data_IF_244183206677
#
_entry.id   IF_244183206677
#
_cell.length_a   1.000
_cell.length_b   1.000
_cell.length_c   1.000
_cell.angle_alpha   90.00
_cell.angle_beta   90.00
_cell.angle_gamma   90.00
#
_symmetry.space_group_name_H-M   'P 1'
#
loop_
_entity.id
_entity.type
_entity.pdbx_description
1 polymer ?
#
# COMPACT_ATOMS: atom_id res chain seq x y z
N UNK A 1 -15.53 52.89 -17.96
CA UNK A 1 -14.75 51.86 -17.99
C UNK A 1 -13.76 51.28 -18.79
N UNK A 2 -12.00 51.71 -19.18
CA UNK A 2 -11.07 51.70 -20.41
C UNK A 2 -11.44 49.97 -20.67
N UNK A 3 -11.48 49.99 -22.33
CA UNK A 3 -11.39 48.53 -22.27
C UNK A 3 -10.04 47.97 -22.21
N UNK A 4 -9.54 48.77 -22.20
CA UNK A 4 -7.70 48.86 -21.89
C UNK A 4 -7.67 47.91 -20.35
N UNK A 5 -8.37 48.39 -19.77
CA UNK A 5 -8.38 47.80 -17.71
C UNK A 5 -9.64 46.79 -18.08
N UNK A 6 -10.38 46.29 -18.80
CA UNK A 6 -10.67 44.63 -18.66
C UNK A 6 -9.89 43.97 -19.71
N UNK A 7 -9.01 44.34 -20.62
CA UNK A 7 -8.26 43.11 -20.97
C UNK A 7 -7.32 42.83 -19.93
N UNK A 8 -6.25 44.19 -19.80
CA UNK A 8 -5.60 43.73 -18.69
C UNK A 8 -6.04 42.98 -17.42
N UNK A 9 -7.27 43.22 -17.07
CA UNK A 9 -7.63 41.79 -16.07
C UNK A 9 -8.19 41.02 -15.54
N UNK A 10 -8.53 39.91 -17.49
CA UNK A 10 -8.64 39.25 -17.71
C UNK A 10 -7.95 38.50 -17.87
N UNK A 11 -6.29 39.04 -18.67
CA UNK A 11 -5.00 38.30 -18.53
C UNK A 11 -4.58 38.71 -17.05
N UNK A 12 -4.91 39.09 -16.32
CA UNK A 12 -4.20 38.61 -14.94
C UNK A 12 -5.13 37.59 -14.07
N UNK A 13 -6.50 37.53 -14.32
CA UNK A 13 -6.95 36.82 -13.53
C UNK A 13 -6.62 35.10 -14.53
N UNK A 14 -6.62 35.00 -16.04
CA UNK A 14 -6.49 33.95 -16.39
C UNK A 14 -5.32 33.67 -16.26
N UNK A 15 -4.20 34.19 -16.14
CA UNK A 15 -2.36 33.82 -15.50
C UNK A 15 -3.05 33.32 -14.09
N UNK A 16 -3.56 34.00 -13.44
CA UNK A 16 -3.32 33.41 -11.71
C UNK A 16 -4.37 31.98 -11.87
N UNK A 17 -5.28 32.10 -12.88
CA UNK A 17 -6.18 30.43 -12.59
C UNK A 17 -5.01 29.18 -13.66
N UNK A 18 -4.17 29.83 -14.67
CA UNK A 18 -3.15 28.72 -14.94
C UNK A 18 -2.15 28.18 -14.10
N UNK A 19 -1.71 29.20 -13.06
CA UNK A 19 -0.42 29.22 -12.00
C UNK A 19 -1.31 28.36 -11.15
N UNK A 20 -2.42 28.50 -10.35
CA UNK A 20 -3.06 27.76 -9.52
C UNK A 20 -3.34 26.23 -10.11
N UNK A 21 -4.03 26.21 -10.87
CA UNK A 21 -3.77 24.75 -11.61
C UNK A 21 -2.60 23.84 -11.86
N UNK A 22 -1.48 24.54 -11.94
CA UNK A 22 -0.46 23.95 -12.05
C UNK A 22 -0.04 23.84 -10.92
N UNK A 23 0.10 24.42 -9.90
CA UNK A 23 0.02 24.34 -8.43
C UNK A 23 -0.77 22.69 -8.10
N UNK A 24 -2.23 23.07 -7.93
CA UNK A 24 -2.99 21.70 -7.63
C UNK A 24 -2.83 20.98 -8.39
N UNK A 25 -2.64 20.61 -9.77
CA UNK A 25 -1.65 19.55 -10.41
C UNK A 25 -0.70 19.08 -9.70
N UNK A 26 0.25 19.73 -9.58
CA UNK A 26 1.83 19.39 -9.26
C UNK A 26 1.52 18.42 -7.56
N UNK A 27 0.44 19.43 -6.69
CA UNK A 27 0.54 19.05 -5.29
C UNK A 27 -0.48 17.72 -5.13
N UNK A 28 -1.28 17.60 -5.89
CA UNK A 28 -2.29 16.40 -6.33
C UNK A 28 -1.00 15.00 -6.86
N UNK A 29 -0.46 15.23 -7.71
CA UNK A 29 0.49 13.94 -7.99
C UNK A 29 1.72 13.99 -7.16
N UNK A 30 2.32 14.50 -6.26
CA UNK A 30 2.73 14.36 -5.13
C UNK A 30 1.74 13.71 -3.89
N UNK A 31 0.85 13.96 -3.37
CA UNK A 31 0.37 13.54 -2.72
C UNK A 31 -0.60 12.13 -3.25
N UNK A 32 -0.60 11.48 -4.86
CA UNK A 32 -0.59 10.57 -5.20
C UNK A 32 0.90 9.63 -5.14
N UNK A 33 1.97 10.04 -5.40
CA UNK A 33 3.23 9.28 -5.63
C UNK A 33 3.66 8.88 -3.81
N UNK A 34 2.85 9.92 -2.89
CA UNK A 34 3.61 9.73 -1.77
C UNK A 34 2.59 8.87 -0.62
N UNK A 35 1.29 8.88 -1.20
CA UNK A 35 0.82 7.88 -0.16
C UNK A 35 0.53 6.58 -0.12
N UNK A 36 0.54 6.23 1.09
CA UNK A 36 0.42 4.99 1.17
C UNK A 36 1.59 4.11 2.12
N UNK A 37 1.37 3.23 2.60
CA UNK A 37 2.04 2.29 3.41
C UNK A 37 3.58 1.98 2.92
N UNK A 38 4.58 2.36 3.58
CA UNK A 38 5.68 1.47 2.56
C UNK A 38 6.42 0.91 3.80
N UNK A 39 7.48 -0.33 3.27
CA UNK A 39 8.04 -0.85 3.86
C UNK A 39 9.86 -0.25 3.64
N UNK A 40 10.28 -0.29 4.46
CA UNK A 40 11.50 0.34 4.89
C UNK A 40 12.60 -0.91 5.02
N UNK A 41 13.88 -0.58 5.16
CA UNK A 41 15.03 -0.98 6.08
C UNK A 41 15.07 0.36 7.06
N UNK A 42 15.24 0.14 8.52
CA UNK A 42 15.35 1.39 9.18
C UNK A 42 16.89 1.10 9.73
N UNK A 43 17.37 2.63 9.07
CA UNK A 43 19.01 2.98 9.03
C UNK A 43 19.73 2.19 10.80
N UNK A 44 19.04 3.02 11.42
CA UNK A 44 19.47 2.61 12.91
C UNK A 44 19.56 1.15 13.14
N UNK A 45 18.56 0.12 13.03
CA UNK A 45 18.75 -1.36 13.49
C UNK A 45 18.62 -2.59 12.56
N UNK A 46 18.79 -1.90 10.94
CA UNK A 46 18.67 -2.41 9.64
C UNK A 46 17.37 -4.18 9.89
N UNK A 47 16.61 -3.10 10.47
CA UNK A 47 15.17 -4.04 10.35
C UNK A 47 14.58 -3.59 9.86
N UNK A 48 13.37 -4.11 8.92
CA UNK A 48 11.91 -3.95 8.08
C UNK A 48 11.61 -3.01 9.45
N UNK A 49 11.02 -1.40 8.66
CA UNK A 49 9.92 -1.30 9.32
C UNK A 49 8.59 -0.25 8.34
N UNK A 50 7.53 -0.15 9.21
CA UNK A 50 6.51 0.41 7.97
C UNK A 50 6.69 1.47 8.37
N UNK A 51 6.45 2.32 7.53
CA UNK A 51 6.29 3.49 7.26
C UNK A 51 4.85 4.46 6.72
N UNK A 52 4.95 5.32 7.24
CA UNK A 52 3.28 6.48 6.36
C UNK A 52 4.71 7.36 5.85
N UNK A 53 4.01 7.94 4.58
CA UNK A 53 4.95 9.55 4.89
C UNK A 53 3.33 10.61 4.97
N UNK A 54 3.60 12.01 5.54
CA UNK A 54 2.59 12.87 5.38
C UNK A 54 2.35 13.38 4.22
N UNK A 55 1.90 12.61 3.15
CA UNK A 55 1.29 13.01 1.78
C UNK A 55 0.66 13.77 1.21
N UNK A 56 -0.10 14.63 2.59
CA UNK A 56 -0.87 15.36 2.37
C UNK A 56 0.03 17.01 2.66
N UNK A 57 0.66 17.15 3.59
CA UNK A 57 2.07 18.04 3.78
C UNK A 57 3.38 18.06 2.71
N UNK A 58 3.33 16.78 2.56
CA UNK A 58 4.57 16.77 1.12
C UNK A 58 3.72 17.54 -0.35
N UNK A 59 2.56 17.24 -0.63
CA UNK A 59 1.93 17.55 -1.77
C UNK A 59 1.51 19.52 -1.58
N UNK A 60 1.29 19.54 -0.23
CA UNK A 60 1.02 21.01 -0.08
C UNK A 60 2.39 21.89 -0.06
N UNK A 61 3.46 21.54 0.41
CA UNK A 61 4.76 22.01 0.41
C UNK A 61 5.53 21.98 -0.64
N UNK A 62 5.19 21.13 -1.96
CA UNK A 62 5.58 20.59 -2.94
C UNK A 62 4.75 21.75 -4.25
N UNK A 63 3.54 22.29 -3.94
CA UNK A 63 2.45 23.28 -4.25
C UNK A 63 3.32 24.36 -3.89
N UNK A 64 4.34 24.98 -3.18
CA UNK A 64 4.69 26.05 -2.84
C UNK A 64 6.80 26.05 -3.24
N UNK A 65 6.52 25.07 -3.92
CA UNK A 65 8.27 24.69 -4.09
C UNK A 65 9.01 25.11 -2.83
N UNK A 66 8.74 23.99 -1.75
CA UNK A 66 9.74 23.68 -0.77
C UNK A 66 9.40 22.03 -0.26
N UNK A 67 9.77 21.27 -1.15
CA UNK A 67 9.48 19.67 -0.81
C UNK A 67 10.17 19.23 0.15
N UNK A 68 9.58 18.96 1.61
CA UNK A 68 9.97 18.41 2.25
C UNK A 68 9.24 17.29 3.18
N UNK A 69 10.12 16.05 2.89
CA UNK A 69 9.21 14.69 3.38
C UNK A 69 9.34 14.53 4.83
N UNK A 70 8.46 14.37 5.49
CA UNK A 70 8.37 13.74 6.53
C UNK A 70 7.64 12.52 6.93
N UNK A 71 7.59 11.73 8.16
CA UNK A 71 7.27 10.49 8.44
C UNK A 71 5.88 10.87 9.24
N UNK A 72 4.47 10.67 8.83
CA UNK A 72 3.30 10.78 9.49
C UNK A 72 3.44 9.31 10.63
N UNK A 73 3.61 8.37 10.19
CA UNK A 73 4.18 7.05 11.22
C UNK A 73 5.13 6.16 10.88
N UNK A 74 5.71 5.53 11.65
CA UNK A 74 6.84 4.49 12.01
C UNK A 74 6.23 3.61 12.78
N UNK A 75 6.11 2.10 12.57
CA UNK A 75 6.15 1.17 13.75
C UNK A 75 6.98 0.71 14.41
N UNK A 76 8.50 1.63 14.42
CA UNK A 76 9.30 1.51 15.40
C UNK A 76 9.58 2.66 16.57
N UNK A 77 8.19 3.89 16.63
CA UNK A 77 7.75 4.58 17.51
C UNK A 77 6.75 3.93 18.36
N UNK A 78 6.91 4.12 19.59
CA UNK A 78 7.77 5.05 20.21
C UNK A 78 8.95 5.26 20.57
N UNK A 79 9.26 3.77 20.46
CA UNK A 79 10.93 3.54 21.13
C UNK A 79 11.75 4.12 20.54
N UNK A 80 11.79 5.14 19.06
CA UNK A 80 12.66 5.38 18.06
C UNK A 80 12.43 7.13 17.87
N UNK A 81 11.70 7.39 18.17
CA UNK A 81 10.66 8.84 18.34
C UNK A 81 12.15 9.85 17.76
N UNK A 82 13.20 9.56 18.51
CA UNK A 82 14.00 10.55 18.34
C UNK A 82 14.94 10.49 16.80
N UNK A 83 14.64 9.19 16.18
CA UNK A 83 15.35 9.21 14.75
C UNK A 83 15.43 10.57 13.86
N UNK A 84 16.37 10.60 12.86
CA UNK A 84 16.48 11.62 12.00
C UNK A 84 15.31 11.78 10.73
N UNK A 85 14.95 10.54 10.72
CA UNK A 85 14.31 10.15 9.23
C UNK A 85 14.70 9.76 8.21
N UNK A 86 16.53 9.41 8.31
CA UNK A 86 17.13 9.46 7.64
C UNK A 86 16.54 8.13 6.26
N UNK A 87 15.31 7.39 6.69
CA UNK A 87 15.11 6.61 5.97
C UNK A 87 14.33 6.70 4.40
N UNK A 88 13.91 8.17 5.03
CA UNK A 88 12.93 8.57 3.48
C UNK A 88 13.85 8.98 2.30
N UNK A 89 15.17 8.51 2.59
CA UNK A 89 15.70 8.91 1.71
C UNK A 89 15.57 7.53 0.24
N UNK A 90 15.46 6.81 1.09
CA UNK A 90 14.67 5.32 0.15
C UNK A 90 13.37 5.23 -0.56
N UNK A 91 12.52 6.39 0.15
CA UNK A 91 11.49 6.54 -0.34
C UNK A 91 11.58 7.44 -1.49
N UNK A 92 12.37 8.20 -1.26
CA UNK A 92 13.01 9.43 -2.51
C UNK A 92 13.80 8.35 -3.67
N UNK A 93 14.33 8.14 -3.73
CA UNK A 93 15.07 6.93 -4.01
C UNK A 93 13.88 6.01 -4.94
N UNK A 94 13.06 5.35 -4.77
CA UNK A 94 12.44 4.32 -4.61
C UNK A 94 10.57 4.58 -4.69
N UNK A 95 10.15 4.88 -4.91
CA UNK A 95 9.03 5.51 -3.86
C UNK A 95 7.62 4.56 -4.05
N UNK A 96 7.97 3.85 -5.55
CA UNK A 96 6.75 2.76 -5.63
C UNK A 96 7.42 1.44 -5.36
N UNK A 97 8.84 1.04 -5.18
CA UNK A 97 9.09 -0.32 -4.77
C UNK A 97 9.12 -0.08 -3.14
N UNK A 98 9.44 0.45 -2.47
CA UNK A 98 8.80 0.76 -1.02
C UNK A 98 7.22 0.25 -0.82
N UNK A 99 6.63 1.01 -1.86
CA UNK A 99 4.74 0.61 -1.09
C UNK A 99 4.96 -0.86 -1.40
N UNK A 100 3.89 -0.99 0.10
CA UNK A 100 3.63 -2.39 -0.01
C UNK A 100 2.49 -2.98 -0.86
N UNK A 101 1.93 -2.04 -1.69
CA UNK A 101 0.91 -2.31 -2.49
C UNK A 101 2.12 -3.06 -3.36
N UNK A 102 2.91 -2.44 -4.42
CA UNK A 102 3.66 -3.29 -5.25
C UNK A 102 4.31 -4.39 -4.80
N UNK A 103 4.88 -4.59 -3.55
CA UNK A 103 5.47 -5.18 -3.00
C UNK A 103 4.34 -6.74 -2.73
N UNK A 104 3.26 -6.76 -2.39
CA UNK A 104 2.54 -7.68 -2.40
C UNK A 104 2.07 -8.25 -3.70
N UNK A 105 1.84 -7.51 -4.39
CA UNK A 105 1.22 -7.31 -5.93
C UNK A 105 2.65 -8.27 -6.47
N UNK A 106 3.75 -8.29 -6.39
CA UNK A 106 4.82 -8.32 -7.05
C UNK A 106 5.06 -9.88 -6.48
N UNK A 107 4.72 -10.22 -5.22
CA UNK A 107 4.95 -11.59 -4.26
C UNK A 107 3.80 -12.40 -4.79
N UNK A 108 3.33 -11.83 -5.15
CA UNK A 108 1.49 -12.84 -5.98
C UNK A 108 1.54 -13.23 -7.40
N UNK A 109 2.52 -12.17 -7.94
CA UNK A 109 3.25 -12.33 -9.39
C UNK A 109 2.79 -13.65 -9.62
N UNK A 110 2.45 -14.24 -10.49
CA UNK A 110 2.76 -15.54 -11.15
C UNK A 110 2.13 -16.81 -10.21
N UNK A 111 1.93 -16.56 -9.14
CA UNK A 111 1.35 -17.65 -8.06
C UNK A 111 0.37 -18.07 -8.52
N UNK A 112 0.68 -19.71 -8.17
CA UNK A 112 -0.71 -20.61 -7.72
C UNK A 112 -1.10 -20.97 -6.35
N UNK A 113 -2.46 -20.57 -6.51
CA UNK A 113 -2.93 -21.04 -4.72
C UNK A 113 -2.73 -22.45 -4.38
N UNK A 114 -1.97 -22.60 -3.03
CA UNK A 114 -1.28 -24.12 -2.51
C UNK A 114 -2.29 -24.60 -2.07
N UNK A 115 -3.77 -24.47 -2.06
CA UNK A 115 -4.71 -25.13 -1.95
C UNK A 115 -5.65 -25.85 -3.26
N UNK A 116 -6.13 -24.41 -3.89
CA UNK A 116 -7.13 -25.69 -5.20
C UNK A 116 -5.72 -25.29 -6.34
N UNK A 117 -4.69 -25.32 -5.80
CA UNK A 117 -3.70 -25.02 -7.55
C UNK A 117 -4.31 -24.17 -8.78
N UNK A 118 -5.51 -23.24 -8.23
CA UNK A 118 -5.96 -22.60 -9.68
C UNK A 118 -4.52 -21.09 -9.36
N UNK A 119 -4.69 -21.09 -10.55
CA UNK A 119 -3.75 -19.48 -10.62
C UNK A 119 -3.97 -18.07 -10.15
N UNK A 120 -3.74 -17.45 -9.04
CA UNK A 120 -3.88 -16.26 -8.29
C UNK A 120 -3.63 -15.25 -9.18
N UNK A 121 -4.92 -14.61 -9.82
CA UNK A 121 -5.18 -13.36 -10.69
C UNK A 121 -4.35 -12.18 -10.07
N UNK A 122 -4.04 -11.16 -10.80
CA UNK A 122 -3.87 -9.79 -10.00
C UNK A 122 -4.27 -9.32 -8.83
N UNK A 123 -3.66 -8.75 -8.16
CA UNK A 123 -4.18 -8.63 -7.14
C UNK A 123 -5.30 -7.37 -6.33
N UNK A 124 -6.69 -7.75 -6.83
CA UNK A 124 -7.89 -6.91 -6.85
C UNK A 124 -7.69 -6.04 -5.52
N UNK A 125 -6.85 -4.57 -5.55
CA UNK A 125 -7.07 -3.41 -4.47
C UNK A 125 -7.85 -2.78 -4.11
N UNK A 126 -9.41 -3.24 -4.62
CA UNK A 126 -10.56 -2.58 -4.63
C UNK A 126 -11.98 -3.50 -4.07
N UNK A 127 -11.21 -5.13 -4.16
CA UNK A 127 -12.28 -5.93 -3.69
C UNK A 127 -11.29 -7.26 -2.54
N UNK A 128 -11.05 -8.46 -3.34
CA UNK A 128 -10.94 -8.91 -2.46
C UNK A 128 -9.11 -9.60 -2.67
N UNK A 129 -8.61 -9.61 -1.39
CA UNK A 129 -7.26 -9.62 -1.96
C UNK A 129 -6.66 -10.90 -1.12
N UNK A 130 -5.84 -11.40 -1.92
CA UNK A 130 -5.53 -13.06 -1.89
C UNK A 130 -5.22 -13.13 0.05
N UNK A 131 -4.68 -14.60 0.27
CA UNK A 131 -4.16 -14.78 1.35
C UNK A 131 -3.17 -15.60 1.86
N UNK A 132 -2.84 -16.22 2.64
CA UNK A 132 -1.33 -16.90 2.65
C UNK A 132 -1.74 -18.04 3.50
N UNK A 133 -1.02 -19.01 3.45
CA UNK A 133 -0.80 -20.61 3.85
C UNK A 133 0.23 -20.27 5.03
N UNK A 134 0.01 -20.56 6.69
CA UNK A 134 1.26 -20.35 7.29
C UNK A 134 1.75 -21.83 7.68
N UNK A 135 3.09 -22.17 7.61
CA UNK A 135 3.42 -23.31 7.96
C UNK A 135 3.09 -24.53 8.77
N UNK A 136 1.41 -24.18 9.74
CA UNK A 136 1.06 -24.51 10.28
C UNK A 136 -0.35 -25.29 9.85
N UNK A 137 -0.21 -25.11 8.51
CA UNK A 137 -1.84 -25.17 7.54
C UNK A 137 -2.53 -24.73 7.56
N UNK A 138 -2.86 -23.06 8.52
CA UNK A 138 -3.74 -21.99 8.74
C UNK A 138 -3.82 -21.33 7.52
N UNK A 139 -4.82 -20.39 7.19
CA UNK A 139 -5.24 -19.52 6.32
C UNK A 139 -4.99 -18.49 7.48
N UNK A 140 -4.39 -17.24 6.83
CA UNK A 140 -4.05 -16.23 7.17
C UNK A 140 -4.25 -15.12 6.24
N UNK A 141 -4.82 -13.61 6.51
CA UNK A 141 -5.24 -12.43 5.77
C UNK A 141 -3.95 -11.31 5.82
N UNK A 142 -3.23 -11.64 4.76
CA UNK A 142 -2.17 -10.48 4.71
C UNK A 142 -2.42 -9.24 4.91
N UNK A 143 -3.39 -8.57 4.94
CA UNK A 143 -4.12 -7.23 5.93
C UNK A 143 -3.70 -7.09 7.02
N UNK A 144 -4.01 -8.40 7.61
CA UNK A 144 -4.02 -8.24 9.16
C UNK A 144 -2.77 -8.54 9.56
N UNK A 145 -1.81 -8.78 8.92
CA UNK A 145 -0.24 -8.82 9.79
C UNK A 145 0.17 -7.09 9.26
N UNK A 146 1.38 -7.22 10.66
CA UNK A 146 2.10 -5.99 10.62
C UNK A 146 2.59 -5.92 9.20
N UNK A 147 2.82 -4.62 8.78
CA UNK A 147 3.80 -4.41 7.63
C UNK A 147 5.02 -4.84 8.03
N UNK A 148 5.57 -4.64 8.72
CA UNK A 148 6.77 -4.81 8.76
C UNK A 148 7.30 -6.36 9.01
N UNK A 149 6.30 -6.78 9.09
CA UNK A 149 6.21 -8.62 9.39
C UNK A 149 6.14 -9.31 8.24
N UNK A 150 6.10 -8.60 7.03
CA UNK A 150 5.39 -9.33 5.94
C UNK A 150 6.76 -9.38 5.12
N UNK A 151 7.94 -9.22 4.78
CA UNK A 151 9.30 -10.29 4.48
C UNK A 151 9.57 -11.47 4.97
N UNK A 152 8.98 -11.55 6.36
CA UNK A 152 9.65 -13.11 7.01
C UNK A 152 8.48 -13.76 6.58
N UNK A 153 7.11 -13.30 6.63
CA UNK A 153 6.26 -13.91 6.58
C UNK A 153 5.95 -14.66 4.94
N UNK A 154 5.94 -13.61 3.78
CA UNK A 154 6.56 -13.64 2.29
C UNK A 154 7.81 -15.10 2.30
N UNK A 155 8.66 -14.90 3.32
CA UNK A 155 9.53 -15.92 3.07
C UNK A 155 9.03 -17.77 3.34
N UNK A 156 8.27 -17.22 4.66
CA UNK A 156 8.03 -18.83 5.21
C UNK A 156 6.33 -19.21 4.80
N UNK A 157 5.18 -18.15 4.04
CA UNK A 157 3.96 -18.87 4.13
C UNK A 157 3.88 -19.05 2.25
N UNK A 158 2.50 -20.06 1.86
CA UNK A 158 2.39 -20.38 0.68
C UNK A 158 1.63 -19.26 -0.02
N UNK A 159 0.69 -18.96 -0.71
CA UNK A 159 -0.02 -18.01 -1.45
C UNK A 159 -1.72 -18.84 -1.27
N UNK A 160 -2.59 -18.02 -1.02
CA UNK A 160 -3.82 -18.52 -1.18
C UNK A 160 -4.71 -17.59 -1.68
N UNK A 161 -5.72 -18.14 -2.48
CA UNK A 161 -6.71 -16.98 -3.22
C UNK A 161 -7.63 -16.79 -1.87
N UNK A 162 -8.33 -15.92 -2.29
CA UNK A 162 -9.77 -15.29 -1.88
C UNK A 162 -10.39 -16.59 -1.41
N UNK A 163 -10.94 -16.98 -2.40
CA UNK A 163 -12.07 -18.01 -2.06
C UNK A 163 -12.17 -19.16 -1.11
N UNK A 164 -10.25 -19.73 -0.84
CA UNK A 164 -10.10 -20.69 -0.54
C UNK A 164 -10.14 -20.30 0.98
N UNK A 165 -9.40 -18.86 1.32
CA UNK A 165 -9.45 -18.22 2.48
C UNK A 165 -10.53 -18.41 3.35
N UNK A 166 -11.77 -17.45 2.38
CA UNK A 166 -12.98 -17.76 2.78
C UNK A 166 -13.70 -19.31 3.74
N UNK A 167 -13.05 -19.99 2.59
CA UNK A 167 -13.83 -21.53 2.85
C UNK A 167 -13.02 -22.11 3.74
N UNK A 168 -12.09 -21.73 4.28
CA UNK A 168 -10.63 -22.16 5.24
C UNK A 168 -11.57 -21.53 6.71
N UNK A 169 -11.56 -20.65 6.57
CA UNK A 169 -12.25 -19.39 7.36
C UNK A 169 -13.35 -20.36 8.59
N UNK A 170 -14.49 -19.93 7.17
CA UNK A 170 -15.77 -20.63 7.75
C UNK A 170 -15.78 -22.09 8.19
N UNK A 171 -15.21 -23.30 7.61
CA UNK A 171 -14.77 -24.11 8.17
C UNK A 171 -14.13 -24.24 9.26
N UNK A 172 -13.16 -23.17 10.27
CA UNK A 172 -12.85 -23.30 11.63
C UNK A 172 -13.64 -22.19 12.60
N UNK A 173 -14.01 -21.06 12.00
CA UNK A 173 -15.05 -20.36 12.58
C UNK A 173 -16.67 -20.76 13.32
N UNK A 174 -16.74 -21.62 11.91
CA UNK A 174 -18.38 -21.86 11.77
C UNK A 174 -18.36 -23.24 11.07
N UNK A 175 -18.39 -24.32 12.19
CA UNK A 175 -18.10 -25.82 11.17
C UNK A 175 -19.41 -26.30 11.68
N UNK A 176 -20.09 -25.62 12.13
CA UNK A 176 -21.75 -26.04 12.78
C UNK A 176 -22.44 -25.86 11.56
N UNK A 177 -21.93 -24.71 10.45
CA UNK A 177 -22.63 -23.95 9.63
C UNK A 177 -21.99 -24.73 8.33
N UNK A 178 -21.52 -25.81 8.09
CA UNK A 178 -21.16 -26.58 7.14
C UNK A 178 -20.92 -27.56 6.89
N UNK A 179 -21.83 -28.58 6.00
CA UNK A 179 -22.40 -30.11 5.48
C UNK A 179 -21.38 -30.53 4.39
N UNK A 180 -20.64 -31.75 4.65
CA UNK A 180 -19.65 -32.66 4.27
C UNK A 180 -20.39 -33.14 3.23
N UNK A 181 -20.59 -33.05 2.00
CA UNK A 181 -21.36 -33.46 0.90
C UNK A 181 -20.67 -34.98 0.76
N UNK A 182 -20.83 -36.10 1.17
CA UNK A 182 -20.13 -37.87 0.66
C UNK A 182 -19.56 -37.80 -0.48
N UNK A 183 -18.47 -37.64 -1.34
CA UNK A 183 -18.29 -37.88 -3.05
C UNK A 183 -18.65 -39.21 -2.88
N UNK A 184 -19.60 -39.59 -4.24
CA UNK A 184 -19.47 -40.75 -4.57
C UNK A 184 -18.23 -42.12 -4.88
N UNK A 185 -18.18 -42.73 -4.68
CA UNK A 185 -16.82 -43.31 -5.05
C UNK A 185 -16.59 -43.89 -6.18
N UNK A 186 -15.66 -43.55 -7.22
CA UNK A 186 -15.07 -43.12 -8.39
C UNK A 186 -14.95 -44.76 -8.67
N UNK A 187 -16.10 -44.90 -9.61
CA UNK A 187 -16.11 -46.37 -10.13
C UNK A 187 -15.47 -45.98 -11.57
#
# INVERSE_FOLDING_TARGET
MNVLAQVVLTLVAATGLVLFLLAAIKGIRTYFKYRGKRLIVCPENRLPAAVEVDALRAGYADAKDSPHLQLHTCSRWPEMRACGQECLSQIEHSPEDCLVRTIVTRWYAGKVCAVCGKAIHEVDWLGHKPALLDPEGKTVYWDNIQTEKLPEVFSTHAPVCWDCHIAATLLREHPDLVTYRPWPPRT
#
